data_IF_011682387811
#
_entry.id   IF_011682387811
#
_cell.length_a   1.000
_cell.length_b   1.000
_cell.length_c   1.000
_cell.angle_alpha   90.00
_cell.angle_beta   90.00
_cell.angle_gamma   90.00
#
_symmetry.space_group_name_H-M   'P 1'
#
loop_
_entity.id
_entity.type
_entity.pdbx_description
1 polymer ?
#
# COMPACT_ATOMS: atom_id res chain seq x y z
N UNK A 1 -7.74 -17.37 10.79
CA UNK A 1 -5.94 -16.00 10.17
C UNK A 1 -5.46 -16.33 8.95
N UNK A 2 -5.80 -16.96 7.52
CA UNK A 2 -4.71 -16.71 6.37
C UNK A 2 -3.65 -16.51 6.46
N UNK A 3 -2.45 -17.02 6.11
CA UNK A 3 -1.52 -16.54 6.16
C UNK A 3 -1.36 -16.17 4.74
N UNK A 4 -1.23 -15.00 4.20
CA UNK A 4 -1.39 -15.07 2.40
C UNK A 4 0.50 -13.98 2.57
N UNK A 5 0.83 -15.69 1.48
CA UNK A 5 2.57 -14.82 0.94
C UNK A 5 2.23 -13.86 -0.39
N UNK A 6 3.57 -13.06 0.47
CA UNK A 6 3.36 -11.55 -0.03
C UNK A 6 4.55 -11.47 -1.15
N UNK A 7 4.46 -11.42 -2.32
CA UNK A 7 5.77 -11.48 -3.21
C UNK A 7 6.23 -10.20 -3.59
N UNK A 8 5.04 -9.24 -3.59
CA UNK A 8 5.77 -7.57 -3.89
C UNK A 8 5.29 -6.61 -2.34
N UNK A 9 6.36 -6.00 -2.48
CA UNK A 9 5.54 -5.11 -1.05
C UNK A 9 6.17 -3.13 -1.99
N UNK A 10 4.86 -2.31 -1.69
CA UNK A 10 5.06 -0.64 -2.06
C UNK A 10 4.71 -0.04 -1.09
N UNK A 11 5.23 1.17 -1.28
CA UNK A 11 5.37 2.41 -0.01
C UNK A 11 4.36 2.69 -0.92
N UNK A 12 3.13 3.29 -0.03
CA UNK A 12 2.18 4.25 -0.44
C UNK A 12 2.09 5.47 0.53
N UNK A 13 2.81 6.55 -0.36
CA UNK A 13 2.87 7.98 0.28
C UNK A 13 2.08 8.87 -0.41
N UNK A 14 0.67 8.64 -1.02
CA UNK A 14 -0.77 9.16 -1.25
C UNK A 14 -1.53 8.27 -1.30
N UNK A 15 -2.86 8.87 -1.05
CA UNK A 15 -4.10 8.05 -0.38
C UNK A 15 -4.36 7.58 -2.32
N UNK A 16 -3.88 8.12 -3.27
CA UNK A 16 -4.07 7.45 -4.87
C UNK A 16 -3.64 6.67 -4.67
N UNK A 17 -2.23 6.44 -4.46
CA UNK A 17 -1.17 5.46 -4.55
C UNK A 17 -2.01 4.06 -4.26
N UNK A 18 -2.47 4.60 -2.67
CA UNK A 18 -3.32 3.29 -1.57
C UNK A 18 -4.70 2.62 -2.09
N UNK A 19 -4.90 3.97 -3.02
CA UNK A 19 -6.64 3.41 -3.61
C UNK A 19 -6.45 2.55 -4.85
N UNK A 20 -5.66 2.90 -5.71
CA UNK A 20 -4.81 2.00 -7.31
C UNK A 20 -4.51 0.61 -6.81
N UNK A 21 -3.64 0.76 -5.72
CA UNK A 21 -3.28 -0.36 -5.98
C UNK A 21 -3.84 -1.71 -4.60
N UNK A 22 -4.80 -1.07 -4.13
CA UNK A 22 -6.53 -1.92 -3.30
C UNK A 22 -7.14 -2.07 -4.53
N UNK A 23 -7.27 -1.63 -5.62
CA UNK A 23 -7.92 -1.53 -6.76
C UNK A 23 -7.31 -2.92 -7.87
N UNK A 24 -6.40 -2.79 -8.02
CA UNK A 24 -5.33 -4.05 -7.86
C UNK A 24 -5.38 -5.16 -7.33
N UNK A 25 -6.10 -5.29 -5.95
CA UNK A 25 -5.98 -6.59 -5.62
C UNK A 25 -4.87 -6.71 -4.46
N UNK A 26 -3.69 -6.03 -4.04
CA UNK A 26 -3.10 -5.71 -3.41
C UNK A 26 -3.86 -5.24 -1.73
N UNK A 27 -3.12 -5.71 -0.61
CA UNK A 27 -3.85 -5.63 1.16
C UNK A 27 -2.55 -4.24 1.71
N UNK A 28 -3.18 -4.12 2.75
CA UNK A 28 -2.34 -3.09 3.44
C UNK A 28 -1.82 -4.48 4.66
N UNK A 29 -0.44 -4.05 4.75
CA UNK A 29 -0.06 -5.12 5.31
C UNK A 29 0.72 -4.33 7.00
N UNK A 30 0.89 -2.80 6.95
CA UNK A 30 1.45 -2.24 7.63
C UNK A 30 1.14 -1.12 7.58
N UNK A 31 1.01 0.23 8.47
CA UNK A 31 0.79 1.69 8.33
C UNK A 31 2.08 1.91 9.65
N UNK A 32 2.11 3.04 8.97
CA UNK A 32 3.52 3.11 9.26
C UNK A 32 3.51 5.30 9.35
N UNK A 33 3.93 5.78 10.28
CA UNK A 33 4.22 7.49 10.65
C UNK A 33 5.13 7.77 9.67
N UNK A 34 5.15 8.42 8.71
CA UNK A 34 6.37 8.62 7.69
C UNK A 34 6.20 10.23 7.21
N UNK A 35 6.52 10.94 6.10
CA UNK A 35 6.55 11.86 5.08
C UNK A 35 5.34 11.23 3.85
N UNK A 36 4.35 11.89 3.88
CA UNK A 36 2.90 11.85 3.26
C UNK A 36 3.19 13.02 2.12
N UNK A 37 2.49 12.96 0.66
CA UNK A 37 2.31 13.47 -0.27
C UNK A 37 0.60 13.87 -0.34
N UNK A 38 0.29 15.16 -0.04
CA UNK A 38 -1.10 15.59 -0.15
C UNK A 38 -0.90 16.70 -0.89
N UNK A 39 -1.52 16.58 -2.52
CA UNK A 39 -1.91 17.63 -3.04
C UNK A 39 -2.79 18.87 -3.06
N UNK A 40 -2.92 19.17 -1.80
CA UNK A 40 -3.34 20.92 -1.60
C UNK A 40 -2.21 21.29 -0.34
N UNK A 41 -1.74 20.40 0.52
CA UNK A 41 -0.68 20.73 1.71
C UNK A 41 0.45 20.51 1.57
N UNK A 42 0.97 19.92 0.03
CA UNK A 42 2.22 19.77 0.07
C UNK A 42 3.12 17.76 0.68
N UNK A 43 4.01 18.47 0.88
CA UNK A 43 4.49 17.44 2.36
C UNK A 43 4.38 17.72 3.44
N UNK A 44 3.33 16.53 4.16
CA UNK A 44 3.18 16.48 5.64
C UNK A 44 3.27 15.27 6.37
N UNK A 45 3.77 15.19 7.98
CA UNK A 45 3.78 13.93 8.16
C UNK A 45 2.75 13.67 8.94
N UNK A 46 2.51 12.01 7.87
CA UNK A 46 1.36 11.38 8.08
C UNK A 46 1.21 9.86 8.08
N UNK A 47 0.24 9.03 8.06
CA UNK A 47 0.23 7.62 7.39
C UNK A 47 0.55 7.67 6.25
N UNK A 48 1.62 6.51 6.29
CA UNK A 48 2.20 6.16 4.80
C UNK A 48 1.50 4.38 4.97
N UNK A 49 1.23 3.76 4.12
CA UNK A 49 0.28 2.54 3.76
C UNK A 49 1.70 1.47 3.07
N UNK A 50 2.18 0.46 3.80
CA UNK A 50 2.77 -0.60 3.14
C UNK A 50 1.97 -1.26 2.50
N UNK A 51 1.85 -1.59 1.25
CA UNK A 51 0.94 -2.26 0.74
C UNK A 51 1.71 -3.79 0.13
N UNK A 52 1.23 -4.86 0.10
CA UNK A 52 1.47 -5.80 -0.06
C UNK A 52 0.97 -6.64 -1.17
N UNK A 53 1.38 -7.21 -2.22
CA UNK A 53 0.84 -7.93 -3.56
C UNK A 53 0.56 -9.28 -2.70
N UNK A 54 -0.57 -9.63 -2.93
CA UNK A 54 -0.82 -11.67 -2.29
C UNK A 54 0.01 -12.05 -3.44
N UNK A 55 0.61 -13.46 -3.16
CA UNK A 55 0.64 -14.67 -4.57
C UNK A 55 -0.71 -15.04 -4.93
N UNK A 56 -1.07 -14.72 -6.46
CA UNK A 56 -2.10 -15.70 -6.94
C UNK A 56 -1.39 -16.57 -7.53
N UNK A 57 -1.94 -18.27 -7.38
CA UNK A 57 -1.64 -19.13 -7.79
C UNK A 57 -2.29 -19.64 -8.96
N UNK A 58 -3.27 -18.26 -9.63
CA UNK A 58 -3.93 -18.20 -10.70
C UNK A 58 -3.40 -17.50 -11.79
N UNK A 59 -2.61 -17.04 -11.70
CA UNK A 59 -1.70 -15.97 -12.54
C UNK A 59 -0.22 -16.90 -13.13
N UNK A 60 -0.02 -17.62 -12.63
CA UNK A 60 1.11 -18.26 -12.83
C UNK A 60 0.96 -19.02 -13.86
#
# INVERSE_FOLDING_TARGET
MQNRQIVKIYEAFTENDVNLHLELGWVIIAVVSGDRFDPNEGKELGPVYVMGLPFNPEED
#
